data_IF_918059820563
#
_entry.id   IF_918059820563
#
_cell.length_a   1.000
_cell.length_b   1.000
_cell.length_c   1.000
_cell.angle_alpha   90.00
_cell.angle_beta   90.00
_cell.angle_gamma   90.00
#
_symmetry.space_group_name_H-M   'P 1'
#
loop_
_entity.id
_entity.type
_entity.pdbx_description
1 polymer ?
#
# COMPACT_ATOMS: atom_id res chain seq x y z
N UNK A 1 -15.16 -11.23 -3.22
CA UNK A 1 -14.45 -10.60 -2.41
C UNK A 1 -13.04 -10.60 -2.00
N UNK A 2 -12.19 -10.05 -2.16
CA UNK A 2 -11.17 -10.13 -1.86
C UNK A 2 -10.73 -10.21 -0.38
N UNK A 3 -9.98 -11.65 0.02
CA UNK A 3 -9.90 -11.64 1.01
C UNK A 3 -8.60 -11.82 1.12
N UNK A 4 -7.57 -10.32 2.15
CA UNK A 4 -6.98 -9.88 1.97
C UNK A 4 -6.05 -10.50 3.27
N UNK A 5 -4.73 -10.59 3.87
CA UNK A 5 -4.25 -11.44 5.13
C UNK A 5 -4.85 -9.48 6.54
N UNK A 6 -4.65 -8.94 5.56
CA UNK A 6 -4.88 -7.58 6.42
C UNK A 6 -5.35 -6.14 5.33
N UNK A 7 -5.17 -5.08 6.44
CA UNK A 7 -6.03 -4.04 5.85
C UNK A 7 -5.37 -2.75 6.69
N UNK A 8 -4.77 -1.59 6.09
CA UNK A 8 -4.30 -0.16 7.26
C UNK A 8 -4.95 0.80 6.58
N UNK A 9 -5.43 1.90 7.16
CA UNK A 9 -5.63 2.94 6.98
C UNK A 9 -4.39 4.12 7.15
N UNK A 10 -3.93 4.86 6.28
CA UNK A 10 -2.81 5.98 7.15
C UNK A 10 -3.06 6.92 6.33
N UNK A 11 -3.30 8.26 6.95
CA UNK A 11 -3.75 9.69 7.20
C UNK A 11 -2.65 10.51 7.14
N UNK A 12 -2.87 11.58 6.30
CA UNK A 12 -1.26 12.53 6.29
C UNK A 12 -1.44 13.73 7.16
N UNK A 13 -0.34 13.76 7.84
CA UNK A 13 0.18 14.33 8.80
C UNK A 13 1.58 15.14 8.51
N UNK A 14 1.74 16.25 9.32
CA UNK A 14 2.78 16.66 9.36
C UNK A 14 4.03 16.07 9.26
N UNK A 15 4.29 14.82 9.85
CA UNK A 15 5.37 13.96 10.21
C UNK A 15 5.84 12.52 8.98
N UNK A 16 4.84 12.92 8.09
CA UNK A 16 3.97 11.59 7.01
C UNK A 16 2.84 11.12 7.05
N UNK A 17 2.71 9.77 7.17
CA UNK A 17 1.66 8.53 6.70
C UNK A 17 1.50 8.22 8.24
N UNK A 18 0.65 8.61 8.86
CA UNK A 18 0.19 7.79 10.50
C UNK A 18 -0.82 6.99 10.11
N UNK A 19 -0.88 5.70 10.96
CA UNK A 19 -1.89 5.10 11.00
C UNK A 19 -3.13 5.38 11.35
N UNK A 20 -4.33 5.49 10.78
CA UNK A 20 -5.67 5.99 11.60
C UNK A 20 -6.01 4.38 12.04
N UNK A 21 -6.34 3.26 10.79
CA UNK A 21 -6.75 2.14 11.34
C UNK A 21 -6.19 1.17 11.05
N UNK A 22 -5.93 -0.53 11.02
CA UNK A 22 -5.52 -1.31 11.06
C UNK A 22 -6.58 -2.36 11.42
N UNK A 23 -7.16 -3.37 10.49
CA UNK A 23 -7.18 -5.19 10.73
C UNK A 23 -6.24 -5.84 10.33
N UNK A 24 -6.24 -6.76 11.15
CA UNK A 24 -5.40 -8.28 10.82
C UNK A 24 -6.44 -9.38 10.85
N UNK A 25 -6.34 -9.98 9.75
CA UNK A 25 -7.65 -10.96 9.35
C UNK A 25 -7.10 -12.88 9.93
N UNK A 26 -5.61 -12.47 10.14
CA UNK A 26 -5.11 -13.62 10.75
C UNK A 26 -3.83 -13.23 11.43
N UNK A 27 -4.31 -13.98 12.80
CA UNK A 27 -3.69 -14.15 14.22
C UNK A 27 -2.09 -14.19 13.81
N UNK A 28 -0.96 -14.12 13.67
CA UNK A 28 0.15 -14.57 13.16
C UNK A 28 0.88 -14.24 12.29
N UNK A 29 -0.08 -13.56 10.72
CA UNK A 29 0.62 -13.30 9.59
C UNK A 29 1.70 -12.03 9.52
N UNK A 30 2.43 -12.04 8.21
CA UNK A 30 3.27 -11.26 8.02
C UNK A 30 2.71 -9.70 8.03
N UNK A 31 1.61 -9.60 7.22
CA UNK A 31 0.78 -8.16 7.27
C UNK A 31 1.68 -7.51 9.03
N UNK A 32 2.36 -6.72 8.53
CA UNK A 32 2.81 -5.19 9.39
C UNK A 32 2.22 -3.92 9.41
N UNK A 33 1.22 -3.50 10.37
CA UNK A 33 0.76 -2.01 10.21
C UNK A 33 1.71 -0.76 11.23
N UNK A 34 3.05 -0.46 11.12
CA UNK A 34 3.54 0.22 11.61
C UNK A 34 2.58 1.25 11.85
N UNK A 35 2.54 2.55 13.09
CA UNK A 35 2.61 3.55 13.56
C UNK A 35 2.41 4.84 12.57
N UNK A 36 3.75 4.68 11.83
CA UNK A 36 4.39 5.38 10.67
C UNK A 36 4.53 4.71 9.19
N UNK A 37 4.20 5.08 7.99
CA UNK A 37 4.46 4.54 6.92
C UNK A 37 5.46 4.93 6.67
N UNK A 38 6.68 4.16 5.57
CA UNK A 38 7.92 4.59 5.56
C UNK A 38 7.79 5.75 4.54
N UNK A 39 8.36 6.53 4.75
CA UNK A 39 8.23 8.29 3.97
C UNK A 39 8.76 7.90 2.24
N UNK A 40 9.04 6.75 1.68
CA UNK A 40 9.62 6.70 0.30
C UNK A 40 7.92 6.27 -0.12
N UNK A 41 6.91 6.01 0.43
CA UNK A 41 5.81 5.67 0.28
C UNK A 41 5.06 6.69 0.38
N UNK A 42 4.84 7.97 0.73
CA UNK A 42 4.73 9.46 0.86
C UNK A 42 4.58 9.76 -0.55
N UNK A 43 6.08 9.72 -0.89
CA UNK A 43 6.91 10.55 -2.30
C UNK A 43 7.12 9.37 -3.61
N UNK A 44 6.10 8.15 -3.74
CA UNK A 44 6.13 7.33 -4.40
C UNK A 44 4.48 7.59 -4.56
N UNK A 45 3.52 8.22 -3.48
CA UNK A 45 2.41 7.83 -4.27
C UNK A 45 1.81 9.31 -4.53
N UNK A 46 2.30 10.54 -4.13
CA UNK A 46 2.73 11.98 -4.60
C UNK A 46 2.99 11.90 -5.86
N UNK A 47 3.82 11.49 -6.20
CA UNK A 47 4.35 11.02 -7.77
C UNK A 47 3.51 10.30 -9.02
N UNK A 48 3.04 8.92 -8.25
CA UNK A 48 2.54 8.71 -9.48
C UNK A 48 0.88 8.76 -9.24
N UNK A 49 0.52 9.51 -8.13
CA UNK A 49 -1.06 9.44 -7.67
C UNK A 49 -1.80 8.48 -8.48
N UNK A 50 -1.57 7.43 -8.11
CA UNK A 50 -2.23 6.14 -8.93
C UNK A 50 -1.55 4.81 -7.33
N UNK A 51 -2.58 3.49 -7.67
CA UNK A 51 -2.11 2.42 -6.73
C UNK A 51 -0.64 2.11 -7.20
N UNK A 52 -0.23 1.16 -6.09
CA UNK A 52 1.13 0.97 -6.08
C UNK A 52 0.85 -0.67 -5.87
N UNK A 53 1.28 -1.14 -6.60
CA UNK A 53 1.23 -3.05 -6.89
C UNK A 53 2.59 -3.51 -6.69
N UNK A 54 2.93 -4.05 -5.36
CA UNK A 54 4.61 -4.27 -5.35
C UNK A 54 5.28 -5.39 -6.16
N UNK A 55 4.63 -6.27 -7.09
CA UNK A 55 4.96 -7.02 -7.62
C UNK A 55 5.35 -6.06 -9.12
N UNK A 56 4.90 -5.60 -9.12
CA UNK A 56 4.98 -4.62 -10.25
C UNK A 56 6.21 -3.31 -10.28
N UNK A 57 6.63 -2.90 -9.13
CA UNK A 57 7.82 -2.14 -9.19
C UNK A 57 9.03 -2.71 -9.32
N UNK A 58 9.50 -4.03 -9.47
CA UNK A 58 10.58 -4.88 -10.16
C UNK A 58 10.69 -4.67 -11.97
N UNK A 59 9.04 -4.63 -12.19
CA UNK A 59 9.30 -4.65 -13.42
C UNK A 59 9.50 -3.29 -14.30
N UNK A 60 9.48 -2.27 -14.03
CA UNK A 60 9.00 -1.06 -13.80
C UNK A 60 11.46 -0.19 -13.86
N UNK A 61 11.39 0.64 -14.37
CA UNK A 61 12.68 1.08 -14.63
C UNK A 61 13.35 1.07 -13.19
N UNK A 62 14.33 0.77 -12.51
CA UNK A 62 15.14 0.58 -11.48
C UNK A 62 15.45 2.02 -11.27
N UNK A 63 14.95 2.67 -10.09
CA UNK A 63 15.48 3.63 -9.23
C UNK A 63 16.22 3.67 -7.60
N UNK A 64 16.65 4.37 -6.91
CA UNK A 64 17.07 4.18 -5.59
C UNK A 64 15.79 3.88 -4.67
N UNK A 65 14.82 4.97 -5.15
CA UNK A 65 13.64 5.25 -4.62
C UNK A 65 12.94 4.43 -4.62
N UNK A 66 12.74 3.22 -5.79
CA UNK A 66 12.09 2.51 -5.92
C UNK A 66 12.17 0.85 -5.46
N UNK A 67 13.61 0.84 -5.25
CA UNK A 67 14.18 -0.07 -4.43
C UNK A 67 13.99 -0.21 -3.64
N UNK A 68 14.29 1.05 -2.78
CA UNK A 68 13.64 1.26 -1.41
C UNK A 68 12.29 0.86 -0.83
N UNK A 69 11.28 1.79 -2.02
CA UNK A 69 9.72 1.11 -2.03
C UNK A 69 9.44 -0.54 -1.77
N UNK A 70 10.26 -0.83 -3.13
CA UNK A 70 9.89 -1.87 -2.84
C UNK A 70 10.46 -3.22 -1.60
N UNK A 71 11.41 -2.85 -1.31
CA UNK A 71 12.05 -3.54 0.07
C UNK A 71 11.71 -3.22 1.35
N UNK A 72 10.75 -2.23 1.63
CA UNK A 72 9.69 -1.41 2.45
C UNK A 72 8.29 -2.20 2.54
N UNK A 73 7.90 -1.79 1.38
CA UNK A 73 6.33 -2.99 1.37
C UNK A 73 6.60 -4.14 1.25
N UNK A 74 8.02 -5.21 0.61
CA UNK A 74 8.19 -6.54 1.26
C UNK A 74 8.35 -6.89 2.52
N UNK A 75 9.16 -5.76 2.76
CA UNK A 75 9.50 -5.67 4.83
C UNK A 75 8.30 -6.08 5.29
N UNK A 76 7.29 -5.15 4.77
CA UNK A 76 6.17 -4.97 5.99
C UNK A 76 4.63 -5.95 4.94
N UNK A 77 4.87 -6.90 4.18
CA UNK A 77 3.77 -7.68 3.36
C UNK A 77 2.80 -7.01 2.62
N UNK A 78 3.00 -5.80 2.31
CA UNK A 78 2.17 -4.93 1.56
C UNK A 78 2.15 -5.31 0.10
N UNK A 79 0.80 -5.73 -0.61
CA UNK A 79 0.56 -6.02 -1.55
C UNK A 79 0.21 -4.89 -2.48
N UNK A 80 -0.51 -4.33 -2.08
CA UNK A 80 -1.22 -3.20 -2.75
C UNK A 80 -1.56 -2.31 -1.53
N UNK A 81 -1.29 -0.51 -2.50
CA UNK A 81 -1.15 0.18 -2.05
C UNK A 81 -2.45 1.43 -3.04
N UNK A 82 -3.39 1.75 -2.04
CA UNK A 82 -3.82 2.93 -2.81
C UNK A 82 -4.24 4.31 -2.34
N UNK A 83 -3.89 5.16 -3.13
CA UNK A 83 -3.39 6.69 -2.64
C UNK A 83 -5.04 7.40 -2.33
N UNK A 84 -5.31 7.77 -1.10
CA UNK A 84 -6.47 8.81 -0.90
C UNK A 84 -6.31 10.15 -1.18
N UNK A 85 -6.52 10.45 -2.09
CA UNK A 85 -6.46 11.92 -2.94
C UNK A 85 -8.38 12.37 -2.53
N UNK A 86 -7.89 14.25 -1.99
CA UNK A 86 -8.41 15.11 -2.23
C UNK A 86 -7.86 16.33 -2.88
N UNK A 87 -8.95 16.94 -3.81
CA UNK A 87 -8.47 17.83 -4.98
C UNK A 87 -6.89 17.51 -5.28
N UNK A 88 -6.98 16.75 -5.82
CA UNK A 88 -5.28 16.24 -6.60
C UNK A 88 -4.13 16.07 -5.61
N UNK A 89 -4.59 15.92 -4.38
CA UNK A 89 -3.70 16.33 -3.05
C UNK A 89 -3.61 14.83 -2.35
N UNK A 90 -2.99 14.19 -2.70
CA UNK A 90 -2.55 13.11 -1.21
C UNK A 90 -2.65 13.26 -0.09
N UNK A 91 -3.73 12.86 0.38
CA UNK A 91 -4.50 12.91 1.93
C UNK A 91 -4.40 11.69 2.75
N UNK A 92 -3.86 10.45 2.43
CA UNK A 92 -3.55 9.32 2.98
C UNK A 92 -3.24 8.11 1.55
N UNK A 93 -3.54 6.73 2.58
CA UNK A 93 -3.10 5.90 1.69
C UNK A 93 -3.72 4.56 2.40
N UNK A 94 -4.34 3.55 1.51
CA UNK A 94 -4.84 2.49 2.34
C UNK A 94 -3.81 1.28 1.49
N UNK A 95 -3.45 0.55 2.65
CA UNK A 95 -2.21 -0.38 2.28
C UNK A 95 -3.29 -1.71 2.64
N UNK A 96 -2.95 -2.86 1.93
CA UNK A 96 -4.00 -4.19 1.56
C UNK A 96 -2.81 -5.22 1.81
N UNK A 97 -2.61 -6.60 2.57
CA UNK A 97 -2.00 -7.21 2.20
C UNK A 97 -1.91 -8.04 1.55
N UNK A 98 -1.20 -8.95 1.44
CA UNK A 98 -1.26 -10.53 0.43
C UNK A 98 -2.57 -10.70 0.46
N UNK A 99 -3.18 -11.32 -0.91
CA UNK A 99 -4.61 -12.43 -1.02
C UNK A 99 -4.51 -13.53 -0.26
N UNK A 100 -5.21 -14.03 0.47
CA UNK A 100 -5.08 -15.22 1.29
C UNK A 100 -5.20 -16.42 0.06
N UNK A 101 -6.07 -15.97 -0.99
CA UNK A 101 -5.47 -16.81 -2.35
C UNK A 101 -4.18 -17.26 -2.81
N UNK A 102 -3.20 -16.38 -1.90
CA UNK A 102 -1.34 -16.14 -3.00
C UNK A 102 -1.74 -15.95 -4.70
N UNK A 103 -2.91 -15.42 -5.36
CA UNK A 103 -2.38 -14.66 -6.48
C UNK A 103 -2.50 -13.18 -6.51
N UNK A 104 -2.04 -13.00 -7.27
CA UNK A 104 -1.66 -10.88 -7.14
C UNK A 104 -3.14 -10.09 -7.32
N UNK A 105 -2.79 -9.06 -7.30
CA UNK A 105 -4.22 -8.73 -7.08
C UNK A 105 -4.01 -8.01 -8.66
N UNK A 106 -5.09 -8.13 -9.69
CA UNK A 106 -5.10 -8.24 -10.86
C UNK A 106 -6.09 -7.04 -10.69
N UNK A 107 -6.07 -6.23 -12.23
CA UNK A 107 -6.70 -4.63 -12.16
C UNK A 107 -8.35 -4.77 -12.03
N UNK A 108 -8.56 -5.70 -12.75
CA UNK A 108 -10.47 -6.57 -12.03
C UNK A 108 -10.85 -6.54 -10.45
N UNK A 109 -9.75 -6.78 -9.66
CA UNK A 109 -9.96 -6.51 -8.03
C UNK A 109 -10.14 -5.47 -7.88
N UNK A 110 -9.86 -4.36 -8.76
CA UNK A 110 -9.25 -2.79 -8.19
C UNK A 110 -10.35 -2.12 -8.40
N UNK A 111 -10.75 -2.54 -9.73
CA UNK A 111 -12.89 -2.14 -10.27
C UNK A 111 -13.69 -1.83 -8.94
N UNK A 112 -13.87 -3.08 -8.17
CA UNK A 112 -14.60 -3.09 -7.22
C UNK A 112 -14.16 -2.21 -5.63
N UNK A 113 -13.25 -1.33 -5.88
CA UNK A 113 -13.15 -0.61 -4.96
C UNK A 113 -13.06 0.49 -5.17
N UNK A 114 -13.84 1.20 -6.06
CA UNK A 114 -14.55 2.41 -6.68
C UNK A 114 -15.52 2.82 -7.14
N UNK A 115 -16.76 1.71 -6.86
CA UNK A 115 -18.11 2.24 -6.80
C UNK A 115 -18.62 2.82 -5.79
#
# INVERSE_FOLDING_TARGET
>A
ATNSEGTAVYVRSDEGLRRAMGEHRLPGGYFETPETAPDVLLRALVAARDLILSDEIPRERPTPDRELLHAELTRLNWALVLPLLSENTVIGAIVVGPKLSGDPFYPQDLDLLMT
#
